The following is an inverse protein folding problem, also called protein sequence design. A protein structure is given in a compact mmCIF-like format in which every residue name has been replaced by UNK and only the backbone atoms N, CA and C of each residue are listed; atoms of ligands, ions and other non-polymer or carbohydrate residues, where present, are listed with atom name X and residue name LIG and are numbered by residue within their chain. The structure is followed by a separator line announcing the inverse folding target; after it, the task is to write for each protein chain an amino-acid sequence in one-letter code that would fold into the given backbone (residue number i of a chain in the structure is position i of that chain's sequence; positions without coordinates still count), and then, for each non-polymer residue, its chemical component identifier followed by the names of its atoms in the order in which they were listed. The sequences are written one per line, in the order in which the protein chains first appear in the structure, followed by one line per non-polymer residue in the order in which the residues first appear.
data_IF_551081482064
#
_entry.id   IF_551081482064
#
_cell.length_a   1.000
_cell.length_b   1.000
_cell.length_c   1.000
_cell.angle_alpha   90.00
_cell.angle_beta   90.00
_cell.angle_gamma   90.00
#
_symmetry.space_group_name_H-M   'P 1'
#
loop_
_entity.id
_entity.type
_entity.pdbx_description
1 polymer ?
#
# COMPACT_ATOMS: atom_id res chain seq x y z
N UNK A 1 5.90 -24.39 -14.57
CA UNK A 1 5.76 -25.39 -13.48
C UNK A 1 4.41 -24.86 -12.46
N UNK A 2 3.35 -24.25 -13.23
CA UNK A 2 3.36 -22.83 -12.30
C UNK A 2 1.31 -22.86 -12.46
N UNK A 3 0.96 -23.78 -13.06
CA UNK A 3 -1.06 -23.92 -13.72
C UNK A 3 -1.24 -24.42 -12.25
N UNK A 4 -0.75 -25.37 -11.31
CA UNK A 4 -1.36 -26.30 -10.58
C UNK A 4 -1.23 -25.31 -8.49
N UNK A 5 -0.36 -24.70 -8.71
CA UNK A 5 0.12 -24.38 -7.28
C UNK A 5 -1.62 -22.77 -7.68
N UNK A 6 -1.92 -22.15 -8.70
CA UNK A 6 -2.90 -20.96 -8.74
C UNK A 6 -4.37 -21.72 -8.55
N UNK A 7 -4.28 -22.71 -9.41
CA UNK A 7 -5.20 -23.18 -9.55
C UNK A 7 -6.00 -24.50 -8.01
N UNK A 8 -4.98 -24.91 -7.41
CA UNK A 8 -5.17 -25.66 -5.81
C UNK A 8 -5.47 -24.61 -5.44
N UNK A 9 -5.04 -23.23 -5.01
CA UNK A 9 -5.28 -22.27 -3.99
C UNK A 9 -6.59 -21.38 -4.64
N UNK A 10 -7.06 -21.80 -5.51
CA UNK A 10 -8.27 -21.01 -6.16
C UNK A 10 -9.49 -22.21 -5.85
N UNK A 11 -8.90 -23.73 -5.81
CA UNK A 11 -10.03 -24.36 -5.47
C UNK A 11 -10.24 -24.53 -3.76
N UNK A 12 -9.33 -24.48 -2.95
CA UNK A 12 -9.32 -24.22 -1.36
C UNK A 12 -10.39 -22.86 -1.10
N UNK A 13 -9.80 -21.86 -1.74
CA UNK A 13 -10.93 -20.22 -1.74
C UNK A 13 -11.99 -20.52 -1.97
N UNK A 14 -12.34 -21.17 -3.00
CA UNK A 14 -13.74 -21.08 -3.48
C UNK A 14 -14.82 -22.06 -2.76
N UNK A 15 -14.07 -23.39 -2.20
CA UNK A 15 -14.85 -23.96 -1.06
C UNK A 15 -15.04 -23.31 0.52
N UNK A 16 -14.29 -22.28 0.40
CA UNK A 16 -14.69 -20.86 1.65
C UNK A 16 -15.66 -20.38 1.05
N UNK A 17 -16.03 -19.63 -0.01
CA UNK A 17 -16.77 -18.69 -0.40
C UNK A 17 -18.21 -19.58 -1.15
N UNK A 18 -18.22 -20.62 -0.70
CA UNK A 18 -19.52 -21.77 -1.61
C UNK A 18 -19.62 -21.88 -2.52
N UNK A 19 -18.54 -21.64 -3.36
CA UNK A 19 -18.11 -22.02 -5.23
C UNK A 19 -18.37 -20.81 -5.53
N UNK A 20 -18.15 -19.37 -5.28
CA UNK A 20 -17.98 -18.32 -5.87
C UNK A 20 -16.48 -18.06 -6.00
N UNK A 21 -15.96 -17.14 -7.12
CA UNK A 21 -14.96 -17.15 -7.42
C UNK A 21 -14.11 -16.28 -6.72
N UNK A 22 -13.01 -16.93 -5.40
CA UNK A 22 -12.39 -15.93 -4.93
C UNK A 22 -11.49 -14.91 -4.95
N UNK A 23 -11.54 -13.74 -4.26
CA UNK A 23 -10.46 -12.28 -4.24
C UNK A 23 -9.38 -13.05 -3.98
N UNK A 24 -8.18 -13.03 -3.94
CA UNK A 24 -6.57 -13.06 -3.54
C UNK A 24 -5.92 -12.06 -3.52
N UNK A 25 -5.72 -11.16 -2.23
CA UNK A 25 -5.21 -10.25 -2.56
C UNK A 25 -3.64 -10.57 -2.43
N UNK A 26 -2.89 -10.68 -3.56
CA UNK A 26 -1.09 -10.35 -3.77
C UNK A 26 -0.20 -9.74 -2.94
N UNK A 27 -0.67 -8.51 -3.07
CA UNK A 27 -0.02 -7.45 -2.30
C UNK A 27 -0.64 -6.36 -1.78
N UNK A 28 -0.50 -5.83 -0.26
CA UNK A 28 -0.97 -4.89 -0.01
C UNK A 28 0.07 -3.95 -0.30
N UNK A 29 0.25 -2.53 -0.27
CA UNK A 29 1.19 -1.56 -0.54
C UNK A 29 0.75 -0.24 0.13
N UNK A 30 1.64 -0.15 2.00
CA UNK A 30 0.68 1.33 2.22
C UNK A 30 1.77 2.05 2.31
N UNK A 31 1.53 3.40 2.25
CA UNK A 31 2.40 4.42 2.80
C UNK A 31 2.28 4.94 3.72
N UNK A 32 3.42 4.54 4.82
CA UNK A 32 3.13 5.23 6.29
C UNK A 32 3.93 6.67 6.02
N UNK A 33 3.60 7.82 6.47
CA UNK A 33 4.01 9.33 6.77
C UNK A 33 4.12 9.24 7.99
N UNK A 34 5.73 9.25 8.44
CA UNK A 34 5.95 10.28 9.70
C UNK A 34 6.13 10.96 10.31
N UNK A 35 5.78 12.11 11.18
CA UNK A 35 5.81 13.67 11.35
C UNK A 35 7.17 13.84 10.31
N UNK A 36 8.37 12.68 10.51
CA UNK A 36 9.46 13.48 10.53
C UNK A 36 10.05 13.50 8.70
N UNK A 37 9.44 13.64 7.95
CA UNK A 37 8.98 13.76 6.56
C UNK A 37 9.12 12.70 5.55
N UNK A 38 9.74 11.10 6.76
CA UNK A 38 10.05 9.97 5.68
C UNK A 38 8.94 9.30 5.33
N UNK A 39 8.46 9.13 4.10
CA UNK A 39 7.38 8.18 3.91
C UNK A 39 8.11 7.03 3.80
N UNK A 40 8.03 5.70 4.38
CA UNK A 40 7.80 4.26 4.42
C UNK A 40 7.32 3.74 3.34
N UNK A 41 7.38 3.41 2.83
CA UNK A 41 6.28 1.92 1.55
C UNK A 41 6.49 0.64 2.17
N UNK A 42 5.11 -0.06 2.68
CA UNK A 42 5.63 -1.14 3.42
C UNK A 42 4.72 -1.96 2.52
N UNK A 43 5.05 -3.16 1.91
CA UNK A 43 5.11 -4.17 1.20
C UNK A 43 3.96 -5.00 2.50
N UNK A 44 2.80 -5.04 2.28
CA UNK A 44 2.10 -5.91 3.53
C UNK A 44 1.89 -7.27 2.39
N UNK A 45 0.68 -7.84 3.14
CA UNK A 45 0.47 -9.46 2.81
C UNK A 45 -0.10 -10.42 3.73
N UNK A 46 -0.99 -10.73 3.35
CA UNK A 46 -1.73 -12.27 4.13
C UNK A 46 -0.52 -13.11 4.43
N UNK A 47 -1.49 -13.98 5.31
CA UNK A 47 -0.58 -15.18 5.83
C UNK A 47 -0.10 -15.95 4.14
N UNK A 48 -1.53 -16.49 3.37
CA UNK A 48 -1.37 -16.82 2.51
C UNK A 48 -0.45 -16.47 0.87
N UNK A 49 -0.80 -14.54 0.89
CA UNK A 49 0.05 -14.27 0.21
C UNK A 49 1.35 -14.37 0.32
N UNK A 50 2.08 -14.74 1.84
CA UNK A 50 3.27 -14.76 2.18
C UNK A 50 3.66 -16.53 1.76
N UNK A 51 2.76 -17.11 1.71
CA UNK A 51 3.18 -19.02 1.39
C UNK A 51 2.87 -18.90 0.00
N UNK A 52 2.30 -18.44 -0.85
CA UNK A 52 2.13 -18.19 -1.89
C UNK A 52 3.73 -17.47 -2.67
N UNK A 53 4.18 -16.65 -2.48
CA UNK A 53 5.42 -15.78 -2.96
C UNK A 53 6.79 -17.33 -2.04
N UNK A 54 6.48 -17.68 -0.80
CA UNK A 54 7.58 -18.53 -0.57
C UNK A 54 7.76 -19.58 -1.62
N UNK A 55 6.64 -20.52 -2.12
CA UNK A 55 6.42 -21.72 -3.37
C UNK A 55 6.84 -21.42 -4.53
N UNK A 56 6.32 -19.66 -4.71
CA UNK A 56 6.79 -19.68 -6.14
C UNK A 56 8.38 -18.84 -5.89
N UNK A 57 9.36 -18.75 -5.07
CA UNK A 57 10.34 -18.50 -4.85
C UNK A 57 10.67 -17.23 -5.31
N UNK A 58 9.57 -16.40 -4.84
CA UNK A 58 9.98 -14.96 -4.77
C UNK A 58 10.14 -14.62 -3.25
N UNK A 59 11.05 -13.76 -3.11
CA UNK A 59 11.74 -13.19 -1.81
C UNK A 59 11.50 -12.06 -1.87
N UNK A 60 11.77 -11.20 -0.28
CA UNK A 60 11.31 -9.82 -0.81
C UNK A 60 12.04 -8.37 -1.11
N UNK A 61 13.34 -9.05 -2.02
CA UNK A 61 13.83 -8.61 -2.52
C UNK A 61 12.84 -8.40 -4.24
N UNK A 62 12.88 -9.12 -4.50
CA UNK A 62 12.89 -9.67 -5.89
C UNK A 62 11.19 -8.95 -5.81
N UNK A 63 10.32 -9.22 -4.20
CA UNK A 63 9.16 -8.70 -4.67
C UNK A 63 9.47 -7.08 -5.04
N UNK A 64 10.34 -6.09 -4.22
CA UNK A 64 10.47 -5.09 -4.30
C UNK A 64 10.97 -4.77 -5.63
N UNK A 65 11.62 -5.16 -6.33
CA UNK A 65 11.98 -5.12 -7.86
C UNK A 65 10.58 -4.70 -8.69
N UNK A 66 9.83 -5.50 -8.41
CA UNK A 66 8.49 -6.40 -8.89
C UNK A 66 7.71 -5.25 -8.60
N UNK A 67 7.61 -4.23 -7.64
CA UNK A 67 6.79 -3.28 -7.00
C UNK A 67 7.09 -2.29 -6.74
N UNK A 68 8.59 -2.01 -7.87
CA UNK A 68 9.41 -0.73 -7.46
C UNK A 68 8.50 0.69 -8.34
N UNK A 69 7.93 0.35 -9.45
CA UNK A 69 6.85 1.31 -10.44
C UNK A 69 5.42 2.02 -9.25
N UNK A 70 5.42 1.14 -9.02
CA UNK A 70 4.02 1.28 -7.59
C UNK A 70 4.40 2.03 -6.62
N UNK A 71 5.73 1.83 -5.75
CA UNK A 71 6.39 2.42 -4.88
C UNK A 71 6.86 3.98 -5.24
N UNK A 72 7.58 4.30 -6.21
CA UNK A 72 7.56 5.50 -6.39
C UNK A 72 6.28 6.15 -6.58
N UNK A 73 5.69 5.56 -7.88
CA UNK A 73 4.48 6.60 -7.79
C UNK A 73 3.85 6.83 -6.40
N UNK A 74 3.73 6.31 -4.93
CA UNK A 74 3.08 6.06 -4.08
C UNK A 74 4.35 7.75 -3.22
N UNK A 75 5.65 7.73 -3.56
CA UNK A 75 6.29 8.61 -3.11
C UNK A 75 6.12 9.94 -3.92
N UNK A 76 5.76 9.69 -5.20
CA UNK A 76 5.52 11.54 -5.63
C UNK A 76 3.87 12.19 -5.52
N UNK A 77 3.05 10.79 -4.80
CA UNK A 77 1.80 11.23 -4.77
C UNK A 77 2.07 11.58 -3.08
N UNK A 78 2.94 11.24 -2.46
CA UNK A 78 3.16 11.85 -0.84
C UNK A 78 3.82 12.80 -1.02
N UNK A 79 4.27 13.48 -2.12
CA UNK A 79 5.03 14.72 -2.13
C UNK A 79 4.13 15.98 -2.97
N UNK A 80 3.18 15.34 -3.71
CA UNK A 80 1.93 15.96 -3.67
C UNK A 80 0.63 16.54 -2.30
N UNK A 81 0.72 15.62 -1.46
CA UNK A 81 -0.01 15.98 -0.62
C UNK A 81 0.81 16.70 0.42
N UNK A 82 2.21 16.47 0.39
CA UNK A 82 2.66 17.44 1.46
C UNK A 82 2.62 18.92 0.90
N UNK A 83 2.93 18.96 -0.38
CA UNK A 83 2.97 20.11 -0.98
C UNK A 83 1.56 20.96 -0.50
N UNK A 84 0.59 20.32 -0.93
CA UNK A 84 -0.95 20.69 -0.32
C UNK A 84 -1.13 21.19 1.25
N UNK A 85 -0.51 20.30 1.62
CA UNK A 85 -0.47 20.43 3.19
C UNK A 85 -0.13 21.83 3.54
N UNK A 86 1.38 21.99 2.88
CA UNK A 86 2.65 23.31 3.23
C UNK A 86 1.61 24.37 2.70
N UNK A 87 1.22 24.74 1.51
CA UNK A 87 0.19 25.35 0.70
C UNK A 87 -0.90 26.02 1.76
N UNK A 88 -1.74 24.87 2.30
CA UNK A 88 -3.01 25.17 3.53
C UNK A 88 -2.92 25.31 4.63
N UNK A 89 -1.26 24.80 4.92
CA UNK A 89 -0.60 25.41 6.56
C UNK A 89 -0.63 27.05 6.86
N UNK A 90 -0.12 27.77 5.74
CA UNK A 90 -0.32 29.07 5.75
C UNK A 90 -1.59 29.50 5.88
N UNK A 91 -2.55 28.96 4.53
CA UNK A 91 -3.46 29.92 5.07
C UNK A 91 -4.72 29.42 6.22
N UNK A 92 -4.35 28.16 6.76
CA UNK A 92 -5.03 27.86 8.04
C UNK A 92 -4.50 28.57 9.24
N UNK A 93 -2.90 29.03 9.03
CA UNK A 93 -2.31 29.46 9.84
C UNK A 93 -2.91 31.38 9.76
N UNK A 94 -2.96 31.85 8.69
CA UNK A 94 -3.26 33.06 8.70
C UNK A 94 -5.26 33.08 9.02
N UNK A 95 -5.77 32.01 8.79
CA UNK A 95 -7.17 32.05 9.39
C UNK A 95 -7.23 32.07 10.81
N UNK A 96 -6.38 30.81 11.05
CA UNK A 96 -6.18 30.88 12.69
C UNK A 96 -5.63 32.24 13.66
N UNK A 97 -4.91 32.62 12.98
CA UNK A 97 -4.52 34.16 13.31
C UNK A 97 -5.49 34.79 13.08
N UNK A 98 -6.29 35.19 12.29
CA UNK A 98 -7.40 36.52 12.44
C UNK A 98 -8.75 36.04 13.23
N UNK A 99 -9.08 34.89 14.22
CA UNK A 99 -9.97 34.39 14.79
C UNK A 99 -9.49 34.80 16.03
N UNK A 100 -7.83 34.72 16.32
CA UNK A 100 -7.52 34.82 17.79
C UNK A 100 -6.96 36.72 17.77
N UNK A 101 -6.72 37.30 16.79
CA UNK A 101 -6.84 38.76 16.38
C UNK A 101 -8.03 39.48 16.34
N UNK A 102 -9.11 38.84 16.12
CA UNK A 102 -10.34 39.67 16.46
C UNK A 102 -11.10 39.15 17.19
N UNK A 103 -10.53 38.82 18.68
CA UNK A 103 -11.05 38.66 20.23
C UNK A 103 -10.80 39.93 20.83
#
# INVERSE_FOLDING_TARGET
MDEEIYEVVKEILSKFNNGEEPSIVLADVQLLVSPTDEAKVVIGGTNLTKYIYKNLGIDDEELEELLKPVIEGLKDFQGIILEKMKKRSEEIKLELLKMVLTK
#
